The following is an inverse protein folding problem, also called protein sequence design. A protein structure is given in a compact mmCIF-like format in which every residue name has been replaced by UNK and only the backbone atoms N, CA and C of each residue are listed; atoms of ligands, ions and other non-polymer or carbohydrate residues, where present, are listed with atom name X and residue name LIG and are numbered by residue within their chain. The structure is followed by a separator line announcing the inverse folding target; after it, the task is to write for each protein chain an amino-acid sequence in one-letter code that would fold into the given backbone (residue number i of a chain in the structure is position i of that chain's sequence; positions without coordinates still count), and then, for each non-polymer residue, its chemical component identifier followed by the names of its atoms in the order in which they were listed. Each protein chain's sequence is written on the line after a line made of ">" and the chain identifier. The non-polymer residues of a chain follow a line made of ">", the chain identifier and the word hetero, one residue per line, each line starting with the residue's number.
data_IF_684732556500
#
_entry.id   IF_684732556500
#
_cell.length_a   1.000
_cell.length_b   1.000
_cell.length_c   1.000
_cell.angle_alpha   90.00
_cell.angle_beta   90.00
_cell.angle_gamma   90.00
#
_symmetry.space_group_name_H-M   'P 1'
#
loop_
_entity.id
_entity.type
_entity.pdbx_description
1 polymer ?
#
# COMPACT_ATOMS: atom_id res chain seq x y z
N UNK A 1 0.15 10.97 9.66
CA UNK A 1 1.00 10.19 9.31
C UNK A 1 1.62 10.86 7.49
N UNK A 2 2.85 11.32 7.37
CA UNK A 2 3.42 11.38 5.86
C UNK A 2 3.10 10.00 4.99
N UNK A 3 2.62 10.60 3.79
CA UNK A 3 2.54 9.19 2.75
C UNK A 3 3.82 9.02 2.09
N UNK A 4 3.97 7.78 1.72
CA UNK A 4 4.89 7.41 1.31
C UNK A 4 5.83 8.01 0.36
N UNK A 5 7.05 7.93 0.18
CA UNK A 5 7.68 9.26 -0.92
C UNK A 5 7.44 10.41 -0.95
N UNK A 6 6.49 10.77 -0.07
CA UNK A 6 5.76 12.61 -0.02
C UNK A 6 7.31 13.72 -0.64
N UNK A 7 7.77 13.26 0.24
CA UNK A 7 9.05 14.48 0.26
C UNK A 7 9.84 14.04 -0.98
N UNK A 8 10.19 13.35 -1.52
CA UNK A 8 10.84 13.15 -3.16
C UNK A 8 9.68 13.71 -4.29
N UNK A 9 8.62 13.02 -4.01
CA UNK A 9 6.83 13.04 -4.89
C UNK A 9 6.94 15.41 -4.74
N UNK A 10 7.01 15.64 -4.05
CA UNK A 10 6.73 16.93 -3.62
C UNK A 10 7.81 18.31 -4.19
N UNK A 11 9.45 17.43 -4.12
CA UNK A 11 10.00 17.90 -5.18
C UNK A 11 10.29 17.51 -6.32
N UNK A 12 10.06 16.41 -7.00
CA UNK A 12 10.07 16.31 -8.19
C UNK A 12 8.82 16.98 -9.21
N UNK A 13 8.23 17.01 -8.40
CA UNK A 13 6.39 17.66 -9.24
C UNK A 13 6.87 19.52 -9.58
N UNK A 14 7.44 19.42 -8.47
CA UNK A 14 8.22 20.97 -8.42
C UNK A 14 9.10 21.09 -9.91
N UNK A 15 10.31 20.52 -9.99
CA UNK A 15 11.09 20.05 -10.82
C UNK A 15 9.97 20.60 -12.14
N UNK A 16 9.48 19.46 -12.36
CA UNK A 16 8.63 19.16 -13.60
C UNK A 16 7.59 20.22 -13.97
N UNK A 17 6.70 20.78 -13.07
CA UNK A 17 6.02 21.75 -12.88
C UNK A 17 6.95 23.03 -14.40
N UNK A 18 7.96 23.52 -13.47
CA UNK A 18 8.73 24.72 -14.21
C UNK A 18 9.26 23.83 -15.71
N UNK A 19 9.49 22.64 -16.35
CA UNK A 19 9.42 22.22 -17.35
C UNK A 19 8.41 22.15 -18.22
N UNK A 20 7.01 22.11 -17.54
CA UNK A 20 5.53 21.51 -18.33
C UNK A 20 5.14 23.35 -18.60
N UNK A 21 5.85 23.81 -18.05
CA UNK A 21 5.58 25.93 -18.26
C UNK A 21 6.69 26.35 -19.52
N UNK A 22 7.89 25.36 -20.09
CA UNK A 22 8.59 26.17 -21.42
C UNK A 22 8.07 25.42 -22.56
N UNK A 23 7.67 26.08 -23.52
CA UNK A 23 7.34 26.17 -24.84
C UNK A 23 8.34 25.43 -25.36
N UNK A 24 9.76 25.90 -25.37
CA UNK A 24 10.59 25.25 -25.79
C UNK A 24 11.39 24.79 -24.68
N UNK A 25 12.23 23.44 -24.86
CA UNK A 25 13.33 23.43 -24.42
C UNK A 25 15.04 23.19 -24.83
N UNK A 26 15.49 23.67 -24.04
CA UNK A 26 17.17 23.48 -24.54
C UNK A 26 17.91 22.66 -23.85
N UNK A 27 19.19 21.81 -24.19
CA UNK A 27 19.91 20.82 -23.72
C UNK A 27 20.39 21.58 -22.11
N UNK A 28 20.12 22.84 -22.17
CA UNK A 28 20.70 23.83 -20.81
C UNK A 28 19.63 23.11 -19.58
N UNK A 29 18.44 23.34 -20.20
CA UNK A 29 17.65 23.20 -19.45
C UNK A 29 16.46 22.14 -18.85
N UNK A 30 17.12 21.12 -19.36
CA UNK A 30 16.89 19.91 -19.51
C UNK A 30 18.00 18.97 -18.22
N UNK A 31 19.33 19.41 -18.54
CA UNK A 31 20.83 19.36 -17.75
C UNK A 31 20.46 19.84 -16.30
N UNK A 32 20.05 21.49 -16.31
CA UNK A 32 19.79 22.09 -15.03
C UNK A 32 18.55 21.24 -14.43
N UNK A 33 17.57 21.02 -15.24
CA UNK A 33 16.40 19.67 -14.45
C UNK A 33 16.56 18.60 -13.59
N UNK A 34 17.85 17.94 -14.58
CA UNK A 34 18.25 16.64 -14.33
C UNK A 34 19.34 16.88 -13.15
N UNK A 35 20.26 17.88 -12.95
CA UNK A 35 20.84 18.40 -11.58
C UNK A 35 19.64 18.93 -10.29
N UNK A 36 18.90 18.76 -10.55
CA UNK A 36 17.51 19.23 -9.16
C UNK A 36 17.17 17.52 -8.97
N UNK A 37 16.48 16.80 -10.20
CA UNK A 37 16.14 15.70 -10.11
C UNK A 37 17.52 14.78 -9.49
N UNK A 38 18.98 14.79 -9.23
CA UNK A 38 19.82 14.48 -9.01
C UNK A 38 19.98 14.52 -7.67
N UNK A 39 20.04 15.83 -6.87
CA UNK A 39 19.56 16.44 -5.63
C UNK A 39 19.04 15.95 -5.11
N UNK A 40 17.55 15.86 -6.06
CA UNK A 40 16.22 15.30 -4.84
C UNK A 40 16.46 14.15 -5.00
N UNK A 41 16.72 13.29 -5.60
CA UNK A 41 17.03 11.94 -5.38
C UNK A 41 18.02 11.38 -4.12
N UNK A 42 19.24 12.23 -4.30
CA UNK A 42 19.97 12.10 -3.12
C UNK A 42 19.69 12.30 -1.49
N UNK A 43 18.90 13.54 -1.42
CA UNK A 43 17.88 13.22 -0.11
C UNK A 43 17.08 12.94 0.18
N UNK A 44 16.58 12.25 -0.73
CA UNK A 44 15.46 10.95 -0.39
C UNK A 44 16.52 10.14 0.17
N UNK A 45 17.78 9.76 -0.23
CA UNK A 45 18.38 8.29 0.58
C UNK A 45 18.61 7.61 -0.51
N UNK A 46 18.76 8.15 -1.87
CA UNK A 46 18.71 6.94 -3.04
C UNK A 46 20.40 6.67 -3.19
N UNK A 47 20.80 5.51 -3.35
CA UNK A 47 21.89 5.55 -3.37
C UNK A 47 23.17 6.14 -4.59
N UNK A 48 24.14 6.39 -4.51
CA UNK A 48 24.55 7.31 -5.22
C UNK A 48 24.80 7.13 -6.60
N UNK A 49 25.62 5.55 -6.77
CA UNK A 49 25.73 5.06 -8.18
C UNK A 49 24.73 5.24 -8.64
N UNK A 50 23.44 4.50 -7.98
CA UNK A 50 22.18 4.40 -8.59
C UNK A 50 21.32 5.68 -9.33
N UNK A 51 21.88 6.41 -8.06
CA UNK A 51 21.51 8.18 -8.99
C UNK A 51 22.06 8.74 -9.83
N UNK A 52 23.63 8.31 -10.54
CA UNK A 52 24.36 9.01 -11.44
C UNK A 52 23.58 7.93 -12.22
N UNK A 53 23.96 6.89 -12.67
CA UNK A 53 23.40 5.94 -13.56
C UNK A 53 22.09 5.99 -14.40
N UNK A 54 21.37 6.72 -13.25
CA UNK A 54 19.87 6.90 -13.55
C UNK A 54 19.67 8.20 -14.43
N UNK A 55 20.54 8.72 -13.73
CA UNK A 55 20.55 10.54 -14.46
C UNK A 55 21.15 10.48 -15.51
N UNK A 56 22.30 9.51 -15.82
CA UNK A 56 22.73 9.56 -16.91
C UNK A 56 21.71 8.97 -18.49
N UNK A 57 21.53 7.86 -17.75
CA UNK A 57 20.61 7.45 -18.84
C UNK A 57 19.38 7.85 -18.92
N UNK A 58 18.66 8.82 -18.39
CA UNK A 58 17.79 9.81 -18.34
C UNK A 58 18.08 10.94 -19.61
N UNK A 59 19.23 11.43 -19.25
CA UNK A 59 20.21 12.47 -19.90
C UNK A 59 20.36 12.20 -21.64
N UNK A 60 20.69 10.74 -21.94
CA UNK A 60 21.14 10.67 -23.12
C UNK A 60 19.87 10.11 -23.66
N UNK A 61 18.84 10.16 -23.42
CA UNK A 61 17.09 9.88 -23.99
C UNK A 61 17.03 11.36 -24.29
N UNK A 62 16.89 12.21 -22.95
CA UNK A 62 16.07 13.26 -22.84
C UNK A 62 16.35 14.51 -24.08
N UNK A 63 17.88 14.64 -24.55
CA UNK A 63 18.40 15.27 -25.00
C UNK A 63 18.41 15.07 -26.67
N UNK A 64 17.65 14.28 -27.08
CA UNK A 64 17.57 13.30 -28.16
C UNK A 64 16.75 14.41 -29.40
N UNK A 65 17.26 14.59 -30.44
CA UNK A 65 16.36 15.00 -31.42
C UNK A 65 14.72 14.85 -31.05
N UNK A 66 14.82 13.66 -31.22
CA UNK A 66 12.64 13.67 -31.58
C UNK A 66 12.46 14.40 -30.15
N UNK A 67 12.96 14.54 -29.20
CA UNK A 67 12.45 15.34 -27.65
C UNK A 67 12.84 16.37 -27.99
N UNK A 68 13.92 16.83 -28.31
CA UNK A 68 13.71 18.42 -28.45
C UNK A 68 13.17 19.08 -29.39
N UNK A 69 12.63 18.51 -30.54
CA UNK A 69 12.20 18.79 -31.61
C UNK A 69 10.14 18.57 -31.47
N UNK A 70 10.18 17.37 -30.73
CA UNK A 70 8.54 18.09 -30.05
C UNK A 70 7.67 18.51 -29.57
N UNK A 71 6.39 18.46 -29.75
CA UNK A 71 4.91 20.26 -29.92
C UNK A 71 5.31 20.08 -28.19
N UNK A 72 5.43 18.83 -27.37
CA UNK A 72 5.79 18.89 -25.63
C UNK A 72 6.81 18.20 -25.20
N UNK A 73 8.07 18.87 -25.30
CA UNK A 73 9.33 18.52 -25.20
C UNK A 73 9.27 17.92 -23.55
N UNK A 74 8.76 19.31 -22.73
CA UNK A 74 8.45 18.91 -21.53
C UNK A 74 7.76 17.79 -20.58
N UNK A 75 6.57 17.39 -21.90
CA UNK A 75 5.97 16.02 -21.51
C UNK A 75 6.89 14.67 -21.78
N UNK A 76 7.70 14.83 -22.40
CA UNK A 76 8.87 13.64 -23.14
C UNK A 76 9.53 13.39 -22.21
N UNK A 77 10.30 14.37 -21.60
CA UNK A 77 11.12 14.08 -20.52
C UNK A 77 10.83 14.05 -19.60
N UNK A 78 9.64 14.05 -19.12
CA UNK A 78 8.75 13.48 -17.78
C UNK A 78 8.31 12.01 -17.82
N UNK A 79 8.24 12.08 -18.99
CA UNK A 79 7.27 10.47 -19.70
C UNK A 79 9.15 9.16 -19.59
N UNK A 80 9.92 9.96 -19.91
CA UNK A 80 11.22 9.09 -19.89
C UNK A 80 11.73 9.01 -18.18
N UNK A 81 11.66 9.86 -17.71
CA UNK A 81 11.97 9.93 -16.25
C UNK A 81 10.94 8.97 -15.57
N UNK A 82 9.56 8.84 -15.95
CA UNK A 82 8.76 7.83 -15.02
C UNK A 82 8.73 6.55 -15.81
N UNK A 83 9.66 6.03 -17.09
CA UNK A 83 10.32 5.24 -18.01
C UNK A 83 11.45 4.50 -16.86
N UNK A 84 12.30 5.56 -17.14
CA UNK A 84 13.83 5.19 -16.20
C UNK A 84 13.65 4.84 -14.79
N UNK A 85 12.73 5.30 -14.01
CA UNK A 85 12.37 5.21 -12.63
C UNK A 85 11.42 3.61 -13.25
N UNK A 86 10.34 3.33 -13.48
CA UNK A 86 10.05 1.81 -13.61
C UNK A 86 11.14 0.98 -13.69
N UNK A 87 11.77 1.18 -14.22
CA UNK A 87 12.85 0.24 -15.12
C UNK A 87 13.75 0.05 -14.04
N UNK A 88 14.51 1.07 -13.18
CA UNK A 88 15.17 1.46 -11.89
C UNK A 88 14.83 -0.03 -11.00
N UNK A 89 13.11 -0.04 -10.33
CA UNK A 89 12.87 -0.28 -9.80
C UNK A 89 11.92 -2.24 -10.38
N UNK A 90 12.28 -2.57 -11.66
CA UNK A 90 12.31 -3.39 -12.07
C UNK A 90 11.49 -4.14 -12.53
N UNK A 91 10.75 -2.94 -14.03
CA UNK A 91 10.12 -2.76 -15.20
C UNK A 91 8.95 -3.28 -14.96
N UNK A 92 8.71 -4.71 -14.57
CA UNK A 92 7.89 -5.75 -14.45
C UNK A 92 7.00 -5.95 -12.77
N UNK A 93 5.96 -6.62 -12.83
CA UNK A 93 5.92 -7.10 -11.32
C UNK A 93 5.28 -8.52 -11.33
N UNK A 94 6.45 -8.64 -10.08
CA UNK A 94 7.33 -10.20 -10.09
C UNK A 94 6.24 -11.05 -8.83
N UNK A 95 5.70 -11.89 -9.30
CA UNK A 95 4.55 -12.50 -8.26
C UNK A 95 5.75 -13.45 -7.06
N UNK A 96 5.19 -13.89 -5.60
CA UNK A 96 5.63 -15.17 -5.19
C UNK A 96 5.41 -16.34 -6.07
N UNK A 97 6.48 -17.37 -6.61
CA UNK A 97 6.50 -18.65 -6.36
C UNK A 97 5.72 -19.49 -6.53
N UNK A 98 4.44 -19.74 -6.79
CA UNK A 98 3.66 -20.86 -5.83
C UNK A 98 3.50 -21.95 -6.81
N UNK A 99 3.86 -23.26 -6.77
CA UNK A 99 4.04 -24.43 -6.81
C UNK A 99 2.16 -24.88 -7.41
N UNK A 100 2.01 -25.74 -8.20
CA UNK A 100 0.39 -26.64 -8.37
C UNK A 100 0.37 -26.94 -7.07
N UNK A 101 -1.17 -27.55 -6.56
CA UNK A 101 -1.72 -27.89 -5.62
C UNK A 101 -1.50 -29.36 -5.24
N UNK A 102 -0.86 -29.81 -5.96
CA UNK A 102 -0.40 -31.31 -5.81
C UNK A 102 0.71 -31.03 -5.01
N UNK A 103 2.09 -30.35 -5.21
CA UNK A 103 3.03 -29.60 -4.67
C UNK A 103 3.30 -28.93 -3.25
N UNK A 104 3.86 -28.87 -2.68
CA UNK A 104 4.29 -28.01 -1.38
C UNK A 104 4.78 -27.39 -1.94
N UNK A 105 4.72 -25.72 -1.86
CA UNK A 105 5.62 -24.51 -1.76
C UNK A 105 5.92 -24.61 -0.27
N UNK A 106 7.55 -24.45 -0.56
CA UNK A 106 8.26 -24.25 0.81
C UNK A 106 8.69 -22.27 0.28
N UNK A 107 8.92 -21.74 1.53
CA UNK A 107 8.88 -19.99 1.23
C UNK A 107 9.89 -20.20 2.63
N UNK A 108 10.81 -19.43 2.95
CA UNK A 108 11.90 -19.38 3.60
C UNK A 108 12.04 -17.35 3.81
N UNK A 109 11.18 -17.03 4.94
CA UNK A 109 11.23 -15.81 4.96
C UNK A 109 12.74 -15.12 5.80
N UNK A 110 13.43 -14.66 5.75
CA UNK A 110 14.33 -14.08 6.19
C UNK A 110 14.54 -12.43 6.56
N UNK A 111 15.03 -12.14 7.41
CA UNK A 111 15.98 -10.15 7.50
C UNK A 111 15.90 -9.90 9.00
N UNK A 112 16.12 -8.85 9.43
CA UNK A 112 16.78 -8.33 10.52
C UNK A 112 15.75 -8.35 11.68
N UNK A 113 16.02 -8.61 13.10
CA UNK A 113 14.88 -8.29 13.94
C UNK A 113 14.18 -6.82 13.72
N UNK A 114 12.57 -7.05 14.11
CA UNK A 114 12.13 -5.72 13.56
C UNK A 114 12.03 -5.23 12.16
N UNK A 115 12.18 -6.04 11.35
CA UNK A 115 11.88 -5.89 10.05
C UNK A 115 10.49 -6.06 9.34
N UNK A 116 9.93 -6.79 10.48
CA UNK A 116 8.17 -7.44 10.46
C UNK A 116 8.27 -8.35 9.67
N UNK A 117 9.32 -9.39 9.80
CA UNK A 117 9.25 -10.99 9.23
C UNK A 117 7.58 -11.31 9.99
N UNK A 118 7.68 -11.75 11.44
CA UNK A 118 6.38 -12.58 11.82
C UNK A 118 5.24 -12.02 11.37
N UNK A 119 5.06 -10.35 11.04
CA UNK A 119 3.94 -10.02 10.55
C UNK A 119 3.28 -9.85 9.37
N UNK A 120 4.63 -10.30 8.17
CA UNK A 120 4.68 -9.95 6.67
C UNK A 120 4.41 -11.43 6.45
N UNK A 121 4.80 -12.46 7.36
CA UNK A 121 4.66 -13.89 7.00
C UNK A 121 3.14 -14.04 7.13
N UNK A 122 2.39 -13.68 8.16
CA UNK A 122 1.16 -14.06 8.55
C UNK A 122 0.30 -13.40 7.46
N UNK A 123 0.19 -11.93 6.96
CA UNK A 123 -0.25 -11.51 6.01
C UNK A 123 -0.05 -11.83 4.98
N UNK A 124 1.06 -12.96 4.15
CA UNK A 124 1.60 -13.24 3.12
C UNK A 124 0.13 -14.59 3.41
N UNK A 125 0.26 -15.38 4.12
CA UNK A 125 0.02 -16.85 4.50
C UNK A 125 -1.88 -16.46 4.58
N UNK A 126 -2.18 -15.30 4.93
CA UNK A 126 -3.92 -14.98 4.97
C UNK A 126 -4.25 -14.53 3.24
N UNK A 127 -3.30 -13.83 3.04
CA UNK A 127 -3.37 -13.54 1.28
C UNK A 127 -3.32 -15.05 0.38
N UNK A 128 -2.85 -15.44 0.81
CA UNK A 128 -2.85 -16.89 -0.25
C UNK A 128 -4.05 -18.19 0.24
N UNK A 129 -4.27 -17.74 1.50
CA UNK A 129 -5.90 -18.53 1.76
C UNK A 129 -6.74 -17.58 0.67
N UNK A 130 -7.02 -16.61 1.03
CA UNK A 130 -7.73 -15.63 0.41
C UNK A 130 -7.76 -16.26 -0.93
N UNK A 131 -6.54 -16.40 -2.07
CA UNK A 131 -6.54 -17.20 -3.62
C UNK A 131 -6.55 -18.58 -2.81
N UNK A 132 -6.94 -19.25 -2.39
CA UNK A 132 -7.32 -20.69 -2.33
C UNK A 132 -6.52 -21.75 -1.63
N UNK A 133 -5.76 -20.58 -1.59
CA UNK A 133 -4.21 -22.28 -0.91
C UNK A 133 -4.43 -22.55 0.87
N UNK A 134 -3.42 -23.84 0.52
CA UNK A 134 -3.46 -24.20 2.36
C UNK A 134 -2.32 -24.07 3.33
N UNK A 135 -2.13 -22.68 3.48
CA UNK A 135 -0.88 -22.20 4.07
C UNK A 135 -1.00 -23.12 5.53
N UNK A 136 0.31 -23.37 6.02
CA UNK A 136 1.12 -23.18 7.06
C UNK A 136 2.31 -22.36 7.66
N UNK A 137 2.14 -21.51 8.29
CA UNK A 137 2.90 -21.21 9.18
C UNK A 137 3.98 -21.62 10.29
N UNK A 138 4.84 -21.47 9.95
CA UNK A 138 6.13 -22.26 10.79
C UNK A 138 7.40 -21.64 11.67
N UNK A 139 6.86 -21.78 12.87
CA UNK A 139 7.55 -21.00 14.17
C UNK A 139 9.06 -21.77 14.13
N UNK A 140 10.15 -20.96 13.15
CA UNK A 140 11.38 -21.46 13.36
C UNK A 140 12.64 -20.48 14.19
N UNK A 141 11.92 -19.00 14.36
CA UNK A 141 12.72 -18.05 15.73
C UNK A 141 12.56 -18.61 17.45
N UNK A 142 13.33 -19.76 17.61
CA UNK A 142 13.21 -20.43 18.99
C UNK A 142 14.37 -19.27 19.61
N UNK A 143 14.79 -18.61 19.64
CA UNK A 143 15.73 -17.97 20.66
C UNK A 143 14.81 -17.08 21.06
N UNK A 144 13.64 -16.64 20.64
CA UNK A 144 12.69 -15.65 21.08
C UNK A 144 10.97 -16.26 21.83
N UNK A 145 11.03 -16.75 22.69
CA UNK A 145 9.49 -17.29 22.84
C UNK A 145 8.31 -16.30 22.87
N UNK A 146 8.32 -14.79 22.57
CA UNK A 146 7.37 -14.18 22.39
C UNK A 146 7.32 -14.04 20.91
N UNK A 147 8.55 -14.36 19.94
CA UNK A 147 8.00 -15.03 18.33
C UNK A 147 7.34 -15.67 18.24
N UNK A 148 7.15 -17.23 18.77
CA UNK A 148 6.38 -17.90 18.54
C UNK A 148 4.91 -17.35 18.68
N UNK A 149 4.65 -17.04 19.83
CA UNK A 149 3.55 -16.47 20.60
C UNK A 149 2.57 -15.73 19.65
N UNK A 150 3.65 -14.30 18.94
CA UNK A 150 3.07 -13.86 17.98
C UNK A 150 2.76 -14.21 16.48
N UNK A 151 3.33 -15.07 16.21
CA UNK A 151 3.02 -15.92 15.05
C UNK A 151 1.81 -16.60 15.46
N UNK A 152 1.52 -16.91 16.38
CA UNK A 152 0.38 -17.83 16.57
C UNK A 152 -0.86 -16.83 16.77
N UNK A 153 -1.05 -15.69 17.47
CA UNK A 153 -1.64 -14.86 17.31
C UNK A 153 -2.25 -14.36 16.30
N UNK A 154 -0.60 -13.66 15.07
CA UNK A 154 -0.79 -13.58 13.88
C UNK A 154 -1.76 -14.64 12.59
N UNK A 155 -1.32 -15.80 13.02
CA UNK A 155 -1.88 -16.85 12.73
C UNK A 155 -3.74 -16.98 12.51
N UNK A 156 -4.05 -16.78 14.58
CA UNK A 156 -5.19 -16.80 13.89
C UNK A 156 -6.05 -15.93 13.79
N UNK A 157 -5.52 -13.95 13.73
CA UNK A 157 -5.83 -13.20 13.12
C UNK A 157 -6.70 -13.60 11.75
N UNK A 158 -5.07 -13.83 10.35
CA UNK A 158 -5.54 -14.35 9.70
C UNK A 158 -6.24 -16.66 8.85
N UNK A 159 -6.50 -16.76 9.79
CA UNK A 159 -7.48 -18.32 10.27
C UNK A 159 -6.43 -19.20 9.14
N UNK A 160 -5.13 -19.25 9.91
CA UNK A 160 -4.20 -20.02 9.43
C UNK A 160 -3.09 -20.83 10.54
N UNK A 161 -3.54 -21.81 10.40
CA UNK A 161 -2.77 -22.26 11.22
C UNK A 161 -1.15 -22.46 11.35
N UNK A 162 -0.80 -22.65 12.54
CA UNK A 162 0.45 -22.17 13.11
C UNK A 162 1.35 -23.98 13.51
N UNK A 163 2.21 -24.16 12.85
CA UNK A 163 3.03 -25.06 13.22
C UNK A 163 4.38 -24.55 14.46
N UNK A 164 4.41 -25.22 15.66
CA UNK A 164 5.85 -24.88 16.76
C UNK A 164 6.03 -26.44 16.80
N UNK A 165 6.94 -26.48 17.59
CA UNK A 165 7.92 -26.97 18.33
C UNK A 165 8.55 -26.88 19.80
N UNK A 166 8.24 -25.70 20.12
CA UNK A 166 8.53 -24.93 21.25
C UNK A 166 9.95 -24.41 20.72
N UNK A 167 10.81 -24.20 22.15
CA UNK A 167 12.09 -23.12 21.62
C UNK A 167 13.29 -24.34 22.08
N UNK A 168 12.96 -25.79 22.30
CA UNK A 168 14.10 -26.33 22.51
C UNK A 168 14.77 -27.24 21.11
N UNK A 169 13.74 -27.33 20.24
CA UNK A 169 14.54 -27.54 19.06
C UNK A 169 15.45 -27.00 17.67
N UNK A 170 16.10 -27.84 17.24
CA UNK A 170 16.43 -26.63 16.09
C UNK A 170 15.84 -26.27 15.07
N UNK A 171 16.10 -25.41 14.32
CA UNK A 171 15.24 -24.94 13.32
C UNK A 171 15.13 -25.51 11.78
N UNK A 172 15.86 -25.90 11.83
CA UNK A 172 16.37 -27.20 10.41
C UNK A 172 14.91 -28.11 10.99
N UNK A 173 15.15 -29.21 11.89
CA UNK A 173 14.39 -30.03 12.65
C UNK A 173 12.98 -29.49 12.40
N UNK A 174 12.43 -28.21 13.15
CA UNK A 174 11.08 -27.83 12.71
C UNK A 174 10.84 -27.71 11.69
N UNK A 175 11.95 -27.26 10.71
CA UNK A 175 11.08 -26.78 9.21
C UNK A 175 11.25 -28.35 8.34
N UNK A 176 11.87 -29.36 8.66
CA UNK A 176 11.82 -30.81 8.22
C UNK A 176 10.19 -31.47 8.68
N UNK A 177 9.79 -31.34 10.32
CA UNK A 177 8.64 -32.02 10.67
C UNK A 177 7.41 -30.76 10.55
N UNK A 178 7.85 -29.90 10.15
CA UNK A 178 6.38 -28.89 9.25
C UNK A 178 5.88 -29.66 8.51
N UNK A 179 7.24 -29.71 7.25
CA UNK A 179 6.81 -30.35 5.83
C UNK A 179 6.48 -31.57 5.58
N UNK A 180 6.52 -32.49 6.76
CA UNK A 180 6.19 -34.08 7.17
C UNK A 180 4.35 -33.71 7.39
N UNK A 181 4.26 -32.46 8.06
CA UNK A 181 3.31 -32.48 8.77
C UNK A 181 2.10 -32.00 7.88
N UNK A 182 2.74 -30.58 7.20
CA UNK A 182 2.12 -30.63 5.90
C UNK A 182 1.30 -30.80 4.68
N UNK A 183 2.08 -32.27 4.67
CA UNK A 183 2.07 -33.33 3.91
C UNK A 183 0.61 -34.04 4.21
N UNK A 184 0.36 -34.68 5.66
CA UNK A 184 -0.02 -35.13 6.04
C UNK A 184 -1.92 -34.49 6.21
N UNK A 185 -1.55 -33.34 6.49
CA UNK A 185 -2.66 -31.88 6.81
C UNK A 185 -3.16 -31.54 5.55
N UNK A 186 -2.50 -32.32 4.31
CA UNK A 186 -3.28 -31.43 2.95
C UNK A 186 -3.12 -30.15 2.82
N UNK A 187 -1.97 -29.09 3.29
CA UNK A 187 -1.34 -27.95 3.51
C UNK A 187 -0.62 -28.17 2.09
N UNK A 188 -0.44 -27.26 0.94
CA UNK A 188 0.17 -26.89 -0.03
C UNK A 188 0.99 -25.99 -0.03
N UNK A 189 0.99 -25.13 0.96
CA UNK A 189 2.18 -23.92 1.39
C UNK A 189 2.34 -23.87 2.49
N UNK A 190 4.13 -23.75 2.66
CA UNK A 190 4.68 -24.06 4.24
C UNK A 190 5.74 -22.53 4.16
N UNK A 191 5.22 -21.69 4.93
CA UNK A 191 6.28 -20.71 5.23
C UNK A 191 6.87 -20.68 6.38
N UNK A 192 8.35 -20.50 6.55
CA UNK A 192 9.14 -20.66 7.45
C UNK A 192 9.26 -18.70 7.77
N UNK A 193 8.77 -19.15 8.70
CA UNK A 193 9.11 -17.62 10.18
C UNK A 193 10.55 -17.92 10.31
N UNK A 194 11.56 -17.43 10.22
CA UNK A 194 13.03 -17.79 10.60
C UNK A 194 13.86 -16.80 11.97
N UNK A 195 14.09 -16.66 12.47
CA UNK A 195 15.10 -15.54 13.53
C UNK A 195 15.00 -14.21 12.79
N UNK A 196 15.15 -13.74 13.69
CA UNK A 196 16.06 -12.37 12.94
C UNK A 196 16.96 -11.42 14.56
N UNK A 197 18.55 -11.28 13.62
CA UNK A 197 19.00 -10.69 14.88
C UNK A 197 19.17 -9.28 14.61
N UNK A 198 19.74 -8.33 15.63
CA UNK A 198 19.93 -7.03 15.47
C UNK A 198 20.76 -6.55 14.28
N UNK A 199 21.51 -7.21 13.67
CA UNK A 199 22.24 -6.76 12.61
C UNK A 199 22.65 -8.28 12.03
N UNK A 200 23.15 -8.40 11.16
CA UNK A 200 23.70 -9.15 10.26
C UNK A 200 25.42 -9.79 11.17
N UNK A 201 24.97 -11.48 11.08
CA UNK A 201 26.05 -12.48 11.81
C UNK A 201 26.17 -13.72 11.31
N UNK A 202 27.33 -14.26 11.81
CA UNK A 202 28.03 -15.73 10.80
C UNK A 202 26.73 -16.65 11.78
N UNK A 203 26.58 -16.30 12.98
CA UNK A 203 25.68 -18.08 13.37
C UNK A 203 24.23 -17.75 12.69
N UNK A 204 23.85 -16.84 12.50
CA UNK A 204 22.32 -16.76 11.86
C UNK A 204 22.44 -16.96 10.69
N UNK A 205 23.73 -16.11 9.60
CA UNK A 205 23.71 -17.00 8.73
C UNK A 205 23.52 -18.36 8.16
N UNK A 206 24.80 -18.60 8.98
CA UNK A 206 25.02 -20.33 9.01
C UNK A 206 23.64 -21.27 9.32
N UNK A 207 22.66 -20.62 9.75
CA UNK A 207 21.58 -21.36 10.68
C UNK A 207 20.86 -20.80 9.00
N UNK A 208 20.24 -20.40 8.24
CA UNK A 208 19.89 -19.48 6.97
C UNK A 208 20.41 -20.73 6.23
N UNK A 209 21.80 -20.40 5.84
CA UNK A 209 22.46 -21.30 4.95
C UNK A 209 22.05 -23.21 5.39
N UNK A 210 21.79 -23.83 6.62
CA UNK A 210 21.96 -24.87 6.80
C UNK A 210 20.13 -25.00 6.77
N UNK A 211 19.57 -24.74 6.82
CA UNK A 211 17.81 -24.53 6.29
C UNK A 211 17.72 -24.63 4.65
N UNK A 212 18.82 -23.66 3.67
CA UNK A 212 18.77 -23.60 2.98
C UNK A 212 19.09 -24.98 1.93
N UNK A 213 20.36 -25.55 2.57
CA UNK A 213 21.20 -26.23 1.82
C UNK A 213 20.54 -28.04 2.21
N UNK A 214 19.28 -27.91 3.38
CA UNK A 214 18.93 -29.12 3.61
C UNK A 214 17.45 -29.91 4.05
N UNK A 215 16.92 -28.49 3.02
CA UNK A 215 15.21 -28.46 2.52
C UNK A 215 14.99 -27.79 1.11
N UNK A 216 14.36 -28.67 0.49
CA UNK A 216 13.82 -27.92 -0.75
C UNK A 216 13.20 -26.69 -1.42
N UNK A 217 13.74 -25.51 -0.76
CA UNK A 217 12.86 -24.23 -0.84
C UNK A 217 12.38 -24.19 -1.97
N UNK A 218 11.27 -23.56 -2.31
CA UNK A 218 10.58 -22.65 -3.76
C UNK A 218 11.35 -21.51 -3.73
N UNK A 219 11.51 -20.80 -2.59
CA UNK A 219 11.64 -19.33 -2.57
C UNK A 219 12.29 -18.90 -1.48
N UNK A 220 13.49 -18.16 -1.34
CA UNK A 220 14.01 -17.68 0.13
C UNK A 220 13.66 -15.86 -0.63
N UNK A 221 12.92 -15.34 0.61
CA UNK A 221 12.38 -13.99 0.91
C UNK A 221 12.85 -13.21 1.76
N UNK A 222 13.12 -11.88 1.53
CA UNK A 222 14.02 -11.23 2.60
C UNK A 222 13.05 -10.11 2.99
N UNK A 223 12.69 -10.13 4.19
CA UNK A 223 12.11 -8.99 4.50
C UNK A 223 13.06 -7.52 5.22
N UNK A 224 13.10 -6.32 4.79
CA UNK A 224 13.66 -5.49 5.00
C UNK A 224 12.58 -4.10 5.41
N UNK A 225 13.23 -3.05 6.33
CA UNK A 225 12.69 -1.82 6.89
C UNK A 225 13.09 -1.03 6.13
N UNK A 226 12.16 -0.12 5.30
CA UNK A 226 12.24 0.94 4.52
C UNK A 226 12.86 2.12 5.40
N UNK A 227 12.38 2.25 6.74
CA UNK A 227 12.62 3.56 7.48
C UNK A 227 13.59 3.25 7.85
N UNK A 228 15.19 2.01 7.74
CA UNK A 228 16.75 1.97 7.95
C UNK A 228 17.57 2.44 6.74
N UNK A 229 16.65 2.97 5.75
CA UNK A 229 17.25 3.99 4.34
C UNK A 229 18.47 2.71 4.07
N UNK A 230 19.38 3.33 3.89
CA UNK A 230 20.72 2.67 2.96
C UNK A 230 20.97 1.43 3.78
N UNK A 231 20.59 1.44 4.44
CA UNK A 231 21.18 0.05 5.61
C UNK A 231 20.21 -1.10 5.31
N UNK A 232 18.73 -0.45 5.05
CA UNK A 232 18.35 -1.66 4.45
C UNK A 232 18.64 -2.61 3.05
N UNK A 233 19.39 -1.34 2.04
CA UNK A 233 20.28 -1.92 1.23
C UNK A 233 21.48 -2.90 0.93
N UNK A 234 22.61 -2.53 2.15
CA UNK A 234 23.09 -3.07 2.43
C UNK A 234 23.10 -4.36 3.30
N UNK A 235 22.20 -4.86 4.21
CA UNK A 235 21.75 -6.02 4.50
C UNK A 235 21.15 -6.84 3.14
N UNK A 236 20.03 -6.29 2.30
CA UNK A 236 19.98 -6.82 1.22
C UNK A 236 21.09 -7.37 0.24
N UNK A 237 22.08 -6.87 0.19
CA UNK A 237 23.29 -7.15 -0.74
C UNK A 237 24.14 -8.50 -0.05
N UNK A 238 23.92 -8.16 1.44
CA UNK A 238 24.93 -9.06 2.32
C UNK A 238 24.00 -10.49 2.30
N UNK A 239 22.92 -10.80 2.40
CA UNK A 239 22.16 -11.54 2.52
C UNK A 239 21.87 -12.17 1.19
N UNK A 240 22.06 -11.63 -0.25
CA UNK A 240 22.07 -11.93 -1.35
C UNK A 240 23.24 -12.85 -1.83
N UNK A 241 24.55 -11.77 -1.05
CA UNK A 241 25.33 -12.76 -1.28
C UNK A 241 26.02 -14.11 -0.42
N UNK A 242 25.41 -14.37 0.74
CA UNK A 242 25.94 -15.22 1.65
C UNK A 242 24.85 -16.67 1.38
N UNK A 243 23.12 -16.17 0.99
CA UNK A 243 22.09 -16.91 1.21
C UNK A 243 21.73 -16.69 -0.16
N UNK A 244 21.58 -16.17 -0.89
CA UNK A 244 20.83 -15.77 -2.02
C UNK A 244 19.33 -15.97 -1.76
N UNK A 245 18.87 -14.67 -2.22
CA UNK A 245 17.88 -14.57 -2.11
C UNK A 245 16.57 -14.11 -3.33
N UNK A 246 15.88 -14.88 -3.47
CA UNK A 246 14.63 -14.40 -4.88
C UNK A 246 13.41 -13.94 -4.69
N UNK A 247 13.33 -12.74 -3.82
CA UNK A 247 12.37 -11.75 -3.56
C UNK A 247 12.67 -11.06 -2.67
N UNK A 248 12.34 -9.42 -2.41
CA UNK A 248 12.29 -9.29 -1.63
C UNK A 248 10.93 -8.15 -0.82
N UNK A 249 10.71 -8.07 0.46
CA UNK A 249 9.73 -7.31 0.65
C UNK A 249 10.26 -6.33 1.86
N UNK A 250 9.71 -5.20 1.66
CA UNK A 250 9.88 -3.88 1.91
C UNK A 250 8.86 -3.47 2.99
N UNK A 251 8.71 -3.40 4.27
CA UNK A 251 8.19 -3.06 5.30
C UNK A 251 8.20 -1.88 5.92
N UNK A 252 7.53 -1.28 6.18
CA UNK A 252 7.34 0.46 7.16
C UNK A 252 7.09 1.36 5.94
N UNK A 253 6.94 1.44 4.34
CA UNK A 253 6.57 2.42 3.65
C UNK A 253 6.45 3.49 3.92
N UNK A 254 5.02 3.68 4.72
CA UNK A 254 4.34 4.76 5.40
C UNK A 254 5.15 5.39 6.47
N UNK A 255 6.08 4.79 7.05
CA UNK A 255 6.93 5.33 7.67
C UNK A 255 8.21 6.11 6.86
N UNK A 256 8.41 5.87 5.97
CA UNK A 256 9.35 6.60 5.33
C UNK A 256 8.92 7.38 3.82
N UNK A 257 8.87 8.61 4.16
CA UNK A 257 8.53 10.08 3.40
C UNK A 257 9.82 10.19 2.33
N UNK A 258 11.18 9.45 2.35
CA UNK A 258 12.11 9.28 1.55
C UNK A 258 11.86 8.42 0.11
N UNK A 259 11.99 7.14 0.81
CA UNK A 259 11.99 5.99 -0.17
C UNK A 259 12.94 5.83 -0.98
N UNK A 260 14.39 5.96 -0.60
CA UNK A 260 15.54 5.92 -0.93
C UNK A 260 15.76 4.00 -1.41
N UNK A 261 15.80 3.45 -0.07
CA UNK A 261 15.77 2.26 0.11
C UNK A 261 14.66 1.40 -1.19
N UNK A 262 13.68 1.55 -1.23
CA UNK A 262 13.06 1.32 -2.34
C UNK A 262 13.20 1.19 -3.88
N UNK A 263 13.87 2.29 -3.98
CA UNK A 263 14.52 2.46 -4.96
C UNK A 263 15.87 2.19 -5.36
N UNK A 264 16.59 1.97 -4.41
CA UNK A 264 18.00 1.54 -4.70
C UNK A 264 18.25 -0.48 -4.33
N UNK A 265 17.52 -0.72 -3.84
CA UNK A 265 17.12 -2.75 -3.56
C UNK A 265 17.48 -3.31 -4.60
N UNK A 266 16.80 -2.85 -5.50
CA UNK A 266 16.45 -3.77 -7.02
C UNK A 266 17.93 -3.40 -7.97
N UNK A 267 18.15 -2.11 -7.63
CA UNK A 267 19.41 -1.77 -8.50
C UNK A 267 20.68 -2.12 -8.21
N UNK A 268 21.00 -2.57 -6.78
CA UNK A 268 22.00 -2.76 -6.02
C UNK A 268 22.24 -4.77 -6.25
N UNK A 269 20.90 -5.03 -5.66
CA UNK A 269 20.78 -6.53 -5.45
C UNK A 269 20.74 -7.80 -6.52
N UNK A 270 20.09 -6.82 -7.57
CA UNK A 270 19.34 -7.59 -9.00
C UNK A 270 18.11 -7.83 -8.41
N UNK A 271 17.77 -8.21 -7.43
CA UNK A 271 16.96 -8.92 -6.80
C UNK A 271 14.89 -8.36 -6.93
N UNK A 272 13.84 -8.90 -7.33
CA UNK A 272 12.68 -8.06 -7.26
C UNK A 272 12.29 -7.98 -6.05
N UNK A 273 11.52 -6.69 -6.15
CA UNK A 273 10.31 -6.49 -4.81
C UNK A 273 9.36 -6.76 -4.54
N UNK A 274 8.82 -8.08 -4.43
CA UNK A 274 7.39 -8.86 -4.44
C UNK A 274 6.13 -7.75 -3.69
N UNK A 275 6.51 -7.34 -2.66
CA UNK A 275 5.37 -6.96 -1.83
C UNK A 275 6.03 -5.78 -1.21
N UNK A 276 5.43 -4.49 -0.68
CA UNK A 276 5.14 -3.33 0.28
C UNK A 276 4.50 -2.90 1.02
N UNK A 277 4.65 -3.07 2.47
CA UNK A 277 3.99 -2.53 3.96
C UNK A 277 3.83 -1.39 3.84
N UNK A 278 2.86 -1.11 3.86
CA UNK A 278 1.91 0.20 3.53
C UNK A 278 1.43 0.34 5.05
N UNK A 279 1.31 -0.07 6.37
CA UNK A 279 0.79 -0.19 7.81
C UNK A 279 0.82 -1.80 8.27
N UNK A 280 -0.11 -1.43 9.50
CA UNK A 280 -0.29 -3.02 10.36
C UNK A 280 -1.80 -3.98 9.77
N UNK A 281 -2.79 -3.66 8.96
CA UNK A 281 -3.53 -4.70 8.37
C UNK A 281 -3.03 -5.31 7.37
N UNK A 282 -4.13 -6.19 6.85
CA UNK A 282 -3.67 -7.53 6.03
C UNK A 282 -4.00 -6.50 4.79
N UNK A 283 -4.34 -5.77 4.44
CA UNK A 283 -4.93 -5.49 3.45
C UNK A 283 -3.50 -4.01 2.95
N UNK A 284 -2.78 -3.83 4.22
CA UNK A 284 -1.54 -2.82 3.50
C UNK A 284 -0.68 -3.51 3.12
N UNK A 285 -0.50 -5.06 3.14
CA UNK A 285 0.63 -5.59 2.38
C UNK A 285 0.13 -5.37 1.31
N UNK A 286 0.63 -4.88 -0.17
CA UNK A 286 0.22 -4.68 -1.41
C UNK A 286 1.50 -5.20 -2.10
N UNK A 287 0.74 -5.44 -3.29
CA UNK A 287 2.03 -6.65 -3.94
C UNK A 287 2.83 -5.13 -4.86
N UNK A 288 4.43 -5.17 -5.04
CA UNK A 288 4.88 -4.15 -6.20
C UNK A 288 4.53 -3.81 -7.41
N UNK A 289 3.88 -2.82 -7.58
CA UNK A 289 3.83 -2.83 -9.20
C UNK A 289 4.85 -1.72 -9.73
N UNK A 290 6.13 -1.55 -10.50
CA UNK A 290 7.07 -0.45 -10.55
C UNK A 290 6.38 0.61 -11.12
N UNK A 291 5.87 0.19 -12.48
CA UNK A 291 5.32 1.66 -12.93
C UNK A 291 4.07 1.93 -12.12
N UNK A 292 3.28 2.17 -11.21
CA UNK A 292 2.43 2.51 -10.57
C UNK A 292 3.41 3.63 -9.31
N UNK A 293 4.16 2.63 -8.84
CA UNK A 293 5.53 3.10 -7.67
C UNK A 293 5.82 4.44 -8.73
N UNK A 294 6.24 5.00 -9.28
CA UNK A 294 6.54 5.63 -10.46
C UNK A 294 6.35 6.59 -10.98
N UNK A 295 4.87 6.06 -10.81
CA UNK A 295 3.50 7.48 -11.17
C UNK A 295 3.30 7.82 -10.00
N UNK A 296 3.23 7.38 -8.77
CA UNK A 296 3.23 7.81 -7.30
C UNK A 296 4.02 9.09 -7.26
N UNK A 297 5.58 8.40 -7.72
CA UNK A 297 6.44 9.53 -7.25
C UNK A 297 7.04 10.36 -7.76
N UNK A 298 6.25 10.80 -9.01
CA UNK A 298 6.14 11.48 -10.11
C UNK A 298 4.57 12.53 -9.38
N UNK A 299 3.88 12.19 -8.74
CA UNK A 299 2.50 12.81 -8.60
C UNK A 299 1.96 12.43 -10.10
N UNK A 300 1.31 11.74 -10.64
CA UNK A 300 0.80 11.70 -11.70
C UNK A 300 -0.31 10.34 -11.07
N UNK A 301 -0.33 10.11 -9.67
CA UNK A 301 -1.33 9.15 -9.11
C UNK A 301 -1.73 7.91 -9.43
N UNK A 302 -2.14 7.17 -9.08
CA UNK A 302 -1.95 6.00 -9.11
C UNK A 302 -3.64 5.06 -9.44
N UNK A 303 -4.00 5.80 -10.09
CA UNK A 303 -5.95 5.05 -10.38
C UNK A 303 -6.09 3.89 -10.23
N UNK A 304 -4.84 2.55 -10.93
CA UNK A 304 -5.26 1.56 -11.54
C UNK A 304 -4.92 0.96 -9.44
N UNK A 305 -4.64 1.49 -8.58
CA UNK A 305 -4.65 0.91 -7.31
C UNK A 305 -5.57 1.41 -6.77
N UNK A 306 -6.41 2.48 -6.92
CA UNK A 306 -7.15 2.58 -6.46
C UNK A 306 -8.32 1.70 -6.84
N UNK A 307 -8.61 1.72 -8.32
CA UNK A 307 -9.61 0.72 -8.55
C UNK A 307 -9.76 -0.23 -8.28
N UNK A 308 -8.45 -1.46 -8.30
CA UNK A 308 -8.49 -2.52 -7.32
C UNK A 308 -8.70 -2.56 -6.19
N UNK A 309 -8.33 -1.32 -5.07
CA UNK A 309 -8.42 -0.87 -4.06
C UNK A 309 -10.32 -1.03 -3.63
N UNK A 310 -10.87 -0.34 -4.73
CA UNK A 310 -12.45 -0.48 -4.62
C UNK A 310 -12.85 -1.66 -5.18
N UNK A 311 -12.45 -2.19 -6.31
CA UNK A 311 -13.01 -3.86 -6.31
C UNK A 311 -12.78 -4.31 -5.36
N UNK A 312 -12.13 -4.62 -4.51
CA UNK A 312 -11.49 -5.60 -3.44
C UNK A 312 -12.26 -4.95 -2.02
N UNK A 313 -12.96 -3.94 -1.79
CA UNK A 313 -13.67 -3.52 -0.79
C UNK A 313 -14.92 -3.31 -0.81
N UNK A 314 -15.59 -3.67 -2.12
CA UNK A 314 -17.23 -3.59 -2.76
C UNK A 314 -17.34 -5.25 -2.58
N UNK A 315 -18.22 -5.33 -1.92
CA UNK A 315 -19.24 -6.55 -2.59
C UNK A 315 -19.97 -6.07 -3.38
N UNK A 316 -19.98 -7.02 -4.50
CA UNK A 316 -20.96 -6.68 -6.17
C UNK A 316 -21.84 -6.44 -6.07
N UNK A 317 -21.94 -7.57 -4.77
CA UNK A 317 -24.11 -7.67 -4.20
C UNK A 317 -25.08 -6.45 -3.71
N UNK A 318 -23.63 -6.09 -2.79
CA UNK A 318 -24.19 -5.03 -1.98
C UNK A 318 -23.94 -3.27 -2.88
N UNK A 319 -23.21 -3.13 -4.08
CA UNK A 319 -22.88 -2.12 -4.72
C UNK A 319 -24.36 -2.63 -5.64
N UNK A 320 -24.69 -3.26 -6.14
CA UNK A 320 -25.79 -2.95 -7.20
C UNK A 320 -26.95 -3.13 -6.26
N UNK A 321 -26.67 -3.38 -4.72
CA UNK A 321 -28.28 -3.17 -3.88
C UNK A 321 -28.40 -1.76 -3.96
N UNK A 322 -27.21 -1.08 -3.29
CA UNK A 322 -26.95 0.34 -2.75
C UNK A 322 -26.90 1.61 -4.09
N UNK A 323 -27.14 1.12 -5.06
CA UNK A 323 -26.88 1.71 -6.59
C UNK A 323 -28.73 1.70 -6.95
N UNK A 324 -29.58 0.43 -6.88
CA UNK A 324 -30.72 0.84 -6.53
C UNK A 324 -31.35 0.54 -5.60
N UNK A 325 -31.11 1.13 -4.65
CA UNK A 325 -31.36 2.14 -3.55
C UNK A 325 -31.42 3.70 -3.71
N UNK A 326 -30.06 4.12 -4.41
CA UNK A 326 -29.72 5.23 -4.91
C UNK A 326 -30.96 6.01 -6.05
N UNK A 327 -31.04 4.93 -7.15
CA UNK A 327 -31.83 5.20 -7.96
C UNK A 327 -33.11 5.66 -7.69
N UNK A 328 -33.68 4.99 -6.48
CA UNK A 328 -35.02 5.37 -5.82
C UNK A 328 -35.20 6.40 -5.13
N UNK A 329 -33.87 7.01 -5.00
CA UNK A 329 -33.75 8.19 -3.58
C UNK A 329 -34.04 7.90 -1.99
N UNK A 330 -33.82 6.55 -2.13
CA UNK A 330 -34.06 6.16 -0.78
C UNK A 330 -32.69 5.80 0.39
N UNK A 331 -31.92 6.94 0.38
CA UNK A 331 -31.09 6.71 0.82
C UNK A 331 -31.08 7.36 2.31
N UNK A 332 -30.28 6.50 3.20
CA UNK A 332 -30.87 6.17 4.71
C UNK A 332 -29.37 6.81 5.38
N UNK A 333 -29.16 7.00 6.91
CA UNK A 333 -28.01 6.90 7.91
C UNK A 333 -27.69 6.15 7.84
N UNK A 334 -28.40 4.81 8.01
CA UNK A 334 -27.76 3.53 7.79
C UNK A 334 -26.84 3.32 6.44
N UNK A 335 -27.11 3.72 5.54
CA UNK A 335 -26.55 3.54 3.90
C UNK A 335 -25.13 4.67 3.92
N UNK A 336 -25.37 5.56 4.82
CA UNK A 336 -24.01 6.48 5.37
C UNK A 336 -23.20 6.04 5.60
N UNK A 337 -23.92 5.43 7.15
CA UNK A 337 -22.40 4.47 7.58
C UNK A 337 -21.64 3.23 7.17
N UNK A 338 -22.54 2.57 6.17
CA UNK A 338 -21.77 2.19 5.41
C UNK A 338 -21.03 1.94 4.55
N UNK A 339 -21.59 3.39 3.70
CA UNK A 339 -20.39 4.16 3.17
C UNK A 339 -18.71 4.60 3.55
N UNK A 340 -19.21 4.87 4.88
CA UNK A 340 -18.19 5.64 5.56
C UNK A 340 -17.08 4.25 5.87
N UNK A 341 -17.86 3.56 6.82
CA UNK A 341 -17.14 2.22 6.74
C UNK A 341 -16.41 1.30 5.68
N UNK A 342 -16.78 1.16 4.42
CA UNK A 342 -16.34 1.19 3.34
C UNK A 342 -14.97 2.18 3.05
N UNK A 343 -15.06 3.34 3.38
CA UNK A 343 -13.91 4.57 2.80
C UNK A 343 -12.98 3.88 3.76
N UNK A 344 -13.23 3.97 4.94
CA UNK A 344 -12.21 3.60 6.39
C UNK A 344 -11.66 2.00 5.80
N UNK A 345 -12.60 1.24 5.33
CA UNK A 345 -11.43 -0.08 5.13
C UNK A 345 -10.78 0.41 3.36
N UNK A 346 -10.99 1.06 2.68
CA UNK A 346 -10.42 1.15 1.81
C UNK A 346 -8.76 2.29 2.26
N UNK A 347 -8.60 2.50 3.49
CA UNK A 347 -7.14 2.91 3.71
C UNK A 347 -7.78 4.31 4.47
N UNK A 348 -8.61 5.08 4.35
CA UNK A 348 -9.00 6.12 4.78
C UNK A 348 -9.45 7.03 3.51
N UNK A 349 -9.85 8.53 3.61
CA UNK A 349 -9.99 9.44 2.36
C UNK A 349 -8.32 10.19 2.06
N UNK A 350 -7.70 10.05 3.01
CA UNK A 350 -6.39 10.52 2.67
C UNK A 350 -5.64 9.60 1.70
N UNK A 351 -5.69 8.65 1.95
CA UNK A 351 -5.61 7.74 1.21
C UNK A 351 -5.67 7.23 -0.48
N UNK A 352 -6.91 7.72 -0.10
CA UNK A 352 -7.62 7.51 -1.44
C UNK A 352 -7.42 8.71 -2.48
N UNK A 353 -7.32 10.44 -2.04
CA UNK A 353 -7.31 11.03 -2.86
C UNK A 353 -5.42 11.40 -2.64
N UNK A 354 -4.46 10.92 -2.00
CA UNK A 354 -3.24 10.85 -2.52
C UNK A 354 -3.37 9.79 -3.60
N UNK A 355 -4.01 8.92 -4.36
CA UNK A 355 -3.79 8.46 -5.52
C UNK A 355 -4.26 9.02 -6.72
N UNK A 356 -5.23 9.92 -6.41
CA UNK A 356 -5.44 10.80 -7.36
C UNK A 356 -4.53 11.83 -8.22
N UNK A 357 -4.63 12.03 -9.29
CA UNK A 357 -3.70 12.48 -9.95
C UNK A 357 -4.13 14.22 -9.68
N UNK A 358 -2.76 14.93 -9.65
CA UNK A 358 -3.30 15.77 -9.54
C UNK A 358 -3.71 16.73 -7.93
N UNK A 359 -4.24 16.11 -7.45
CA UNK A 359 -4.51 16.10 -6.16
C UNK A 359 -3.22 16.07 -5.03
N UNK A 360 -2.03 14.87 -4.95
CA UNK A 360 -1.39 14.92 -4.54
C UNK A 360 -0.54 16.24 -3.60
N UNK A 361 -0.33 16.23 -2.36
CA UNK A 361 0.28 17.86 -1.90
C UNK A 361 -0.49 18.81 -1.70
N UNK A 362 -1.68 18.93 -2.32
CA UNK A 362 -2.42 19.96 -2.29
C UNK A 362 -3.49 20.17 -1.30
N UNK A 363 -3.63 19.21 -0.54
CA UNK A 363 -4.65 18.65 0.27
C UNK A 363 -4.16 19.68 2.24
N UNK A 364 -4.43 20.77 2.34
CA UNK A 364 -4.30 21.06 3.45
C UNK A 364 -4.79 19.92 4.52
N UNK A 365 -4.17 19.43 5.41
CA UNK A 365 -5.07 18.34 6.29
C UNK A 365 -6.25 19.45 7.04
N UNK A 366 -6.23 20.42 6.90
CA UNK A 366 -7.66 21.39 7.44
C UNK A 366 -8.84 21.07 7.15
N UNK A 367 -8.89 20.38 5.22
CA UNK A 367 -10.37 20.30 4.63
C UNK A 367 -10.54 18.96 4.54
N UNK A 368 -9.76 17.50 5.49
CA UNK A 368 -9.84 16.23 6.00
C UNK A 368 -10.52 16.18 7.09
N UNK A 369 -11.59 15.50 7.25
CA UNK A 369 -12.28 15.08 8.32
C UNK A 369 -11.49 14.51 9.39
N UNK A 370 -11.10 14.99 10.33
CA UNK A 370 -9.59 14.43 11.25
C UNK A 370 -10.78 13.16 11.86
N UNK A 371 -10.42 11.94 12.40
CA UNK A 371 -10.80 10.59 13.02
C UNK A 371 -11.62 10.57 14.04
N UNK A 372 -10.92 11.89 14.59
CA UNK A 372 -12.21 12.15 16.00
C UNK A 372 -13.17 12.87 15.66
N UNK A 373 -13.67 13.82 14.24
CA UNK A 373 -15.02 14.34 13.70
C UNK A 373 -15.73 13.14 12.94
N UNK A 374 -14.85 11.80 12.12
CA UNK A 374 -15.90 10.76 11.83
C UNK A 374 -16.36 10.03 12.96
N UNK A 375 -15.80 9.52 14.25
CA UNK A 375 -16.13 9.25 15.11
C UNK A 375 -17.22 9.84 15.67
N UNK A 376 -17.32 11.61 16.26
CA UNK A 376 -18.32 11.94 16.50
C UNK A 376 -19.90 12.20 15.39
N UNK A 377 -19.64 11.97 13.84
CA UNK A 377 -20.58 11.83 13.04
C UNK A 377 -21.07 10.12 13.72
N UNK A 378 -20.07 9.30 13.61
CA UNK A 378 -20.60 7.65 13.58
C UNK A 378 -21.71 7.89 15.27
N UNK A 379 -21.05 8.65 16.08
CA UNK A 379 -21.61 8.67 17.63
C UNK A 379 -23.22 9.63 17.17
N UNK A 380 -23.40 10.61 16.54
CA UNK A 380 -24.11 11.06 16.35
C UNK A 380 -25.80 9.98 15.60
N UNK A 381 -25.03 9.43 14.74
CA UNK A 381 -25.97 8.47 13.86
C UNK A 381 -26.91 7.60 14.91
N UNK A 382 -25.49 6.60 15.49
CA UNK A 382 -25.87 5.70 16.70
C UNK A 382 -27.04 6.30 17.33
N UNK A 383 -26.76 7.64 17.98
CA UNK A 383 -27.79 7.99 18.87
C UNK A 383 -29.28 8.37 17.82
N UNK A 384 -29.54 8.15 17.00
CA UNK A 384 -30.58 7.97 16.20
C UNK A 384 -31.43 6.42 16.63
N UNK A 385 -32.87 6.68 16.53
CA UNK A 385 -33.77 5.56 16.45
C UNK A 385 -33.42 4.86 14.99
N UNK A 386 -33.84 3.76 14.62
CA UNK A 386 -34.00 3.27 13.62
C UNK A 386 -34.54 3.83 12.62
N UNK A 387 -36.29 4.41 13.11
CA UNK A 387 -36.86 5.26 12.33
C UNK A 387 -36.09 6.80 11.91
N UNK A 388 -35.72 7.18 12.87
CA UNK A 388 -34.92 8.49 12.37
C UNK A 388 -33.34 8.47 11.43
N UNK A 389 -33.02 7.17 11.34
CA UNK A 389 -31.64 6.85 10.40
C UNK A 389 -32.78 6.37 8.86
N UNK A 390 -33.67 5.99 9.20
CA UNK A 390 -34.39 5.73 8.13
C UNK A 390 -35.09 6.83 7.40
N UNK A 391 -35.61 7.45 7.98
CA UNK A 391 -36.67 8.55 7.61
C UNK A 391 -35.83 10.09 8.13
N UNK A 392 -34.76 10.49 7.48
CA UNK A 392 -34.49 11.71 8.43
C UNK A 392 -35.56 13.25 8.13
N UNK A 393 -36.52 12.91 7.68
CA UNK A 393 -37.86 13.88 7.63
C UNK A 393 -38.48 13.89 9.31
N UNK A 394 -37.80 13.28 9.94
CA UNK A 394 -38.95 12.74 11.50
C UNK A 394 -37.79 13.97 12.23
N UNK A 395 -36.90 14.18 12.20
CA UNK A 395 -36.05 14.45 12.98
C UNK A 395 -36.36 15.72 13.38
N UNK A 396 -36.81 16.24 14.29
CA UNK A 396 -37.44 17.68 14.72
C UNK A 396 -36.45 18.59 15.72
N UNK A 397 -36.87 19.76 16.25
CA UNK A 397 -35.61 20.07 17.12
C UNK A 397 -35.93 19.28 18.62
N UNK A 398 -36.50 18.72 19.44
CA UNK A 398 -36.43 18.13 20.76
C UNK A 398 -35.96 16.77 20.22
N UNK A 399 -36.42 16.21 19.19
CA UNK A 399 -35.32 14.77 18.67
C UNK A 399 -33.87 14.93 18.50
N UNK A 400 -33.57 16.42 17.91
CA UNK A 400 -31.74 16.76 17.69
C UNK A 400 -31.19 17.19 19.07
N UNK A 401 -32.18 17.67 19.80
CA UNK A 401 -31.44 17.50 21.40
C UNK A 401 -31.20 16.52 22.20
N UNK A 402 -32.29 15.46 22.08
CA UNK A 402 -32.08 13.79 22.28
C UNK A 402 -30.84 13.69 21.60
N UNK A 403 -30.65 13.40 20.73
CA UNK A 403 -29.81 12.60 19.61
C UNK A 403 -28.10 13.38 20.03
N UNK A 404 -28.17 14.99 19.90
CA UNK A 404 -26.80 15.34 20.79
C UNK A 404 -26.55 14.96 22.04
N UNK A 405 -27.64 14.93 22.80
CA UNK A 405 -27.60 14.57 24.16
C UNK A 405 -26.68 13.31 24.61
N UNK A 406 -26.91 12.67 23.47
CA UNK A 406 -27.24 10.92 23.46
C UNK A 406 -25.53 10.87 22.90
N UNK A 407 -24.90 11.16 22.21
CA UNK A 407 -23.81 11.35 21.18
C UNK A 407 -22.59 12.24 22.12
N UNK A 408 -23.25 13.37 23.08
CA UNK A 408 -22.05 13.67 24.09
C UNK A 408 -21.82 15.06 22.97
N UNK A 409 -22.38 15.38 22.27
CA UNK A 409 -21.90 16.65 21.18
C UNK A 409 -22.69 17.65 20.78
N UNK A 410 -22.98 19.23 20.99
CA UNK A 410 -23.54 20.55 20.49
C UNK A 410 -24.39 20.03 19.25
N UNK A 411 -25.83 20.92 19.82
CA UNK A 411 -27.03 20.49 18.79
C UNK A 411 -26.56 20.95 17.68
N UNK A 412 -25.57 22.24 17.07
CA UNK A 412 -25.02 22.74 16.09
C UNK A 412 -24.70 21.19 15.45
N UNK A 413 -23.81 20.92 15.73
CA UNK A 413 -22.97 19.75 14.68
C UNK A 413 -24.03 18.14 14.35
N UNK A 414 -25.28 18.30 15.04
CA UNK A 414 -26.44 17.68 14.33
C UNK A 414 -27.37 18.37 13.66
N UNK A 415 -27.22 19.39 13.74
CA UNK A 415 -28.05 20.41 12.76
C UNK A 415 -27.34 20.86 11.50
N UNK A 416 -25.64 20.66 11.65
CA UNK A 416 -24.78 20.63 10.34
C UNK A 416 -24.49 19.23 9.58
N UNK A 417 -25.04 17.90 10.54
CA UNK A 417 -24.88 16.78 9.75
C UNK A 417 -26.16 16.40 9.18
N UNK A 418 -27.69 16.95 9.39
CA UNK A 418 -28.60 16.67 9.03
C UNK A 418 -29.07 17.46 7.82
N UNK A 419 -28.04 18.45 8.17
CA UNK A 419 -28.29 19.49 6.34
C UNK A 419 -27.76 19.17 5.66
N UNK A 420 -26.27 18.60 5.98
CA UNK A 420 -26.06 17.60 4.56
C UNK A 420 -25.79 16.91 4.02
N UNK A 421 -26.57 15.71 5.23
CA UNK A 421 -27.43 14.62 4.13
C UNK A 421 -28.54 15.25 3.93
N UNK A 422 -29.14 16.18 3.99
CA UNK A 422 -30.08 16.53 3.02
C UNK A 422 -29.56 17.19 1.57
N UNK A 423 -28.41 17.93 1.79
CA UNK A 423 -28.26 18.16 1.01
C UNK A 423 -27.52 17.74 -0.45
N UNK A 424 -26.83 16.51 0.22
CA UNK A 424 -26.23 15.53 -0.26
C UNK A 424 -27.29 14.37 -0.83
N UNK A 425 -28.63 14.10 0.02
CA UNK A 425 -30.04 13.49 -0.75
C UNK A 425 -30.38 14.43 -1.79
N UNK A 426 -30.51 15.02 -2.17
CA UNK A 426 -31.27 16.36 -3.37
C UNK A 426 -30.01 16.56 -4.21
N UNK A 427 -28.81 16.51 -3.97
CA UNK A 427 -27.62 16.09 -5.13
C UNK A 427 -27.61 14.97 -5.67
N UNK A 428 -28.13 14.24 -5.12
CA UNK A 428 -28.20 13.17 -5.52
C UNK A 428 -29.52 12.46 -6.50
N UNK A 429 -30.69 13.34 -6.08
CA UNK A 429 -31.92 13.23 -6.96
C UNK A 429 -31.28 14.05 -7.78
N UNK A 430 -30.93 14.99 -8.16
CA UNK A 430 -30.31 15.85 -9.20
C UNK A 430 -29.62 15.04 -10.63
N UNK A 431 -29.22 14.51 -10.09
CA UNK A 431 -28.14 13.56 -11.33
C UNK A 431 -27.86 12.45 -11.59
N UNK A 432 -28.93 11.92 -12.38
CA UNK A 432 -29.38 10.68 -13.00
C UNK A 432 -28.88 10.87 -14.44
N UNK A 433 -27.46 10.03 -14.00
CA UNK A 433 -26.85 9.67 -15.20
C UNK A 433 -25.31 9.37 -15.02
N UNK A 434 -24.69 9.74 -13.21
CA UNK A 434 -23.22 10.07 -13.48
C UNK A 434 -22.25 8.39 -13.35
N UNK A 435 -23.46 7.36 -13.07
CA UNK A 435 -23.05 6.10 -12.92
C UNK A 435 -23.18 5.53 -14.40
N UNK A 436 -24.14 5.81 -14.91
CA UNK A 436 -24.25 5.13 -15.76
C UNK A 436 -23.48 5.18 -17.28
N UNK A 437 -22.58 4.41 -17.72
CA UNK A 437 -21.72 4.95 -19.20
C UNK A 437 -22.52 5.52 -20.05
N UNK A 438 -22.36 6.18 -21.12
CA UNK A 438 -22.03 6.76 -22.14
C UNK A 438 -23.12 8.75 -22.25
N UNK A 439 -22.17 9.21 -22.53
CA UNK A 439 -22.58 10.83 -22.74
C UNK A 439 -21.86 12.06 -21.96
N UNK A 440 -21.02 12.74 -23.48
CA UNK A 440 -20.60 13.77 -23.98
C UNK A 440 -19.58 14.30 -22.56
N UNK A 441 -18.67 14.39 -22.86
CA UNK A 441 -17.63 15.24 -22.14
C UNK A 441 -18.26 17.13 -22.18
N UNK A 442 -18.63 17.38 -20.88
CA UNK A 442 -18.65 18.37 -20.41
C UNK A 442 -17.76 18.82 -19.33
N UNK A 443 -16.49 20.03 -19.64
CA UNK A 443 -15.31 20.60 -18.78
C UNK A 443 -16.35 21.36 -17.53
N UNK A 444 -16.22 20.39 -16.63
CA UNK A 444 -17.04 20.85 -14.96
C UNK A 444 -16.15 20.63 -14.33
N UNK A 445 -15.07 20.57 -13.00
CA UNK A 445 -14.79 20.53 -12.15
C UNK A 445 -15.54 19.60 -11.81
N UNK A 446 -14.82 18.35 -10.84
CA UNK A 446 -15.93 17.31 -10.02
C UNK A 446 -16.04 18.37 -8.52
N UNK A 447 -17.22 18.51 -7.94
CA UNK A 447 -17.47 18.40 -6.44
C UNK A 447 -17.97 17.30 -5.88
N UNK A 448 -17.20 16.95 -5.07
CA UNK A 448 -17.59 15.80 -4.16
C UNK A 448 -18.56 16.19 -3.69
N UNK A 449 -19.98 15.40 -3.57
CA UNK A 449 -21.44 15.36 -2.96
C UNK A 449 -21.45 15.49 -1.24
N UNK A 450 -19.83 15.04 -1.14
CA UNK A 450 -19.50 15.33 0.60
C UNK A 450 -18.41 16.52 0.77
N UNK A 451 -18.94 17.47 0.80
CA UNK A 451 -17.90 18.82 1.49
C UNK A 451 -18.07 18.86 2.52
N UNK A 452 -16.80 18.56 3.54
CA UNK A 452 -16.52 18.63 4.74
C UNK A 452 -16.79 20.37 5.33
#
# INVERSE_FOLDING_TARGET
>A
MGLAFESLSDKLQNIFKNLRGKGRLTEEDVKAALKEVKIALLEADVNFKVVKDFVKKVNERAVGQDVMNSLTPGQMVIKIVNEELTNLMGSETTELKILPDNQITVIMMMGLQGAGKTTTTAKIAGKLKAKGKRPLLVACDVYRPAAIEQLKINGEKQQVPVFSMGDKQKPLNIAKAAIEHAKKNNNNVVILDTAGRLHVDEDMMNELVEIRDNIELTQTVLVVDAMTGQDAVNVAKEFNEKIGIDGIIVTKLDGDTRGGAALSIKAITGKPILYIGMGEKLSDLEQFHPDRMASRILGMGDVLSLIEKAEQSIDQDKAKEMEQRLKKAQFTFDDYLEYMGQIKNMGGLSSLLSMMPGVGGKINDDILPDEKQLGKIEAIIYSMTKEERSNPDVINPSRKQRIAKGAGVDISQVNKLVKQFEQARKMMKSMPGLMGGKGKKKRGGFKMPFGF
#
